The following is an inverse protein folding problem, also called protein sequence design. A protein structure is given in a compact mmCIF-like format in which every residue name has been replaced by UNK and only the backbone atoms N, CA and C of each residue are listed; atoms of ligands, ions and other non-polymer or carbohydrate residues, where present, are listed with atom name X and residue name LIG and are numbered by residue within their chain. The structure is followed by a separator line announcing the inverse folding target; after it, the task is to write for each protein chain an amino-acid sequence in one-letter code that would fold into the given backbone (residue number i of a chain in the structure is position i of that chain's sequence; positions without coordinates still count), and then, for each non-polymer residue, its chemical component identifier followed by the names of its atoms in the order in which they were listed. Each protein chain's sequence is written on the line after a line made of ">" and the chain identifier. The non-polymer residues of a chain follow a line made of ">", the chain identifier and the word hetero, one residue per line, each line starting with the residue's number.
data_IF_306916148080
#
_entry.id   IF_306916148080
#
_cell.length_a   1.000
_cell.length_b   1.000
_cell.length_c   1.000
_cell.angle_alpha   90.00
_cell.angle_beta   90.00
_cell.angle_gamma   90.00
#
_symmetry.space_group_name_H-M   'P 1'
#
loop_
_entity.id
_entity.type
_entity.pdbx_description
1 polymer ?
#
# COMPACT_ATOMS: atom_id res chain seq x y z
N UNK A 1 -9.41 0.61 -9.04
CA UNK A 1 -9.61 0.98 -7.37
C UNK A 1 -10.77 1.80 -7.41
N UNK A 2 -11.92 1.06 -6.93
CA UNK A 2 -13.02 1.85 -6.93
C UNK A 2 -13.01 2.55 -4.63
N UNK A 3 -13.91 3.51 -4.99
CA UNK A 3 -14.28 3.92 -3.33
C UNK A 3 -14.27 2.40 -2.14
N UNK A 4 -15.13 1.80 -2.77
CA UNK A 4 -15.42 0.81 -1.74
C UNK A 4 -14.14 0.02 -1.57
N UNK A 5 -13.31 -0.50 -2.83
CA UNK A 5 -12.01 -1.82 -2.39
C UNK A 5 -10.97 -0.43 -1.77
N UNK A 6 -10.97 1.07 -1.89
CA UNK A 6 -9.99 1.74 -0.92
C UNK A 6 -10.27 0.95 0.60
N UNK A 7 -11.57 1.88 1.01
CA UNK A 7 -12.40 1.56 2.63
C UNK A 7 -12.15 0.16 2.93
N UNK A 8 -11.85 -1.10 2.26
CA UNK A 8 -11.40 -2.34 2.44
C UNK A 8 -9.98 -2.60 2.70
N UNK A 9 -9.48 -1.92 1.99
CA UNK A 9 -7.77 -1.82 2.27
C UNK A 9 -7.53 -1.30 3.36
N UNK A 10 -8.25 -0.05 3.60
CA UNK A 10 -7.84 0.47 4.89
C UNK A 10 -8.40 -0.27 6.13
N UNK A 11 -9.41 -0.76 6.10
CA UNK A 11 -9.95 -1.43 6.94
C UNK A 11 -8.88 -2.84 7.45
N UNK A 12 -8.26 -3.56 6.25
CA UNK A 12 -7.88 -4.58 6.21
C UNK A 12 -6.48 -4.75 6.92
N UNK A 13 -5.49 -3.35 6.38
CA UNK A 13 -4.60 -2.90 6.64
C UNK A 13 -4.28 -2.60 8.38
N UNK A 14 -5.64 -1.72 8.71
CA UNK A 14 -5.58 -1.87 10.41
C UNK A 14 -5.72 -2.60 11.32
N UNK A 15 -6.79 -4.01 10.63
CA UNK A 15 -6.62 -5.50 11.25
C UNK A 15 -5.14 -5.73 11.21
N UNK A 16 -4.89 -5.92 10.07
CA UNK A 16 -2.92 -6.43 10.59
C UNK A 16 -2.30 -5.79 11.47
N UNK A 17 -2.88 -4.72 11.59
CA UNK A 17 -1.49 -3.21 12.50
C UNK A 17 -2.10 -4.04 13.63
N UNK A 18 -3.76 -4.31 14.31
CA UNK A 18 -3.91 -4.21 15.31
C UNK A 18 -3.52 -6.19 15.73
N UNK A 19 -3.43 -6.87 14.55
CA UNK A 19 -3.01 -8.64 14.99
C UNK A 19 -1.70 -8.42 15.09
N UNK A 20 -1.15 -7.38 14.48
CA UNK A 20 0.83 -8.13 14.42
C UNK A 20 0.66 -8.33 12.94
N UNK A 21 -0.17 -9.01 11.86
CA UNK A 21 0.03 -9.77 10.80
C UNK A 21 0.55 -9.08 10.00
N UNK A 22 1.61 -9.61 9.44
CA UNK A 22 2.44 -8.44 7.70
C UNK A 22 1.02 -9.32 6.39
N UNK A 23 0.45 -9.98 6.82
CA UNK A 23 -0.13 -10.72 5.52
C UNK A 23 -1.50 -10.27 5.64
N UNK A 24 -1.71 -9.07 4.27
CA UNK A 24 -3.48 -8.36 4.12
C UNK A 24 -3.98 -8.52 3.25
N UNK A 25 -5.29 -9.21 3.00
CA UNK A 25 -5.92 -9.07 2.11
C UNK A 25 -7.03 -8.35 1.75
N UNK A 26 -7.21 -8.04 0.88
CA UNK A 26 -8.13 -6.78 0.23
C UNK A 26 -8.57 -6.59 -0.91
N UNK A 27 -9.80 -6.53 -1.20
CA UNK A 27 -10.06 -6.42 -2.66
C UNK A 27 -9.61 -7.64 -3.68
N UNK A 28 -9.75 -8.94 -2.90
CA UNK A 28 -9.16 -10.63 -3.91
C UNK A 28 -7.58 -10.53 -4.05
N UNK A 29 -6.95 -9.65 -3.26
CA UNK A 29 -5.90 -9.84 -3.63
C UNK A 29 -5.08 -9.75 -2.34
N UNK A 30 -4.26 -10.84 -2.13
CA UNK A 30 -3.47 -11.19 -0.92
C UNK A 30 -2.20 -10.06 -0.85
N UNK A 31 -1.54 -9.18 0.15
CA UNK A 31 -0.31 -8.34 -0.21
C UNK A 31 0.47 -8.42 1.21
N UNK A 32 1.67 -9.21 1.17
CA UNK A 32 2.49 -9.79 2.69
C UNK A 32 3.73 -8.38 2.30
N UNK A 33 3.83 -7.91 3.71
CA UNK A 33 4.18 -7.09 3.76
C UNK A 33 5.73 -7.33 4.36
N UNK A 34 6.84 -6.53 4.72
CA UNK A 34 8.15 -6.72 5.23
C UNK A 34 8.03 -6.21 6.90
N UNK A 35 7.43 -5.43 6.88
CA UNK A 35 7.46 -5.04 8.13
C UNK A 35 6.11 -4.42 8.73
N UNK A 36 5.54 -4.30 9.93
CA UNK A 36 4.56 -2.89 10.36
C UNK A 36 4.85 -1.92 9.69
N UNK A 37 5.94 -0.90 9.54
CA UNK A 37 6.26 0.33 8.63
C UNK A 37 5.72 0.25 7.38
N UNK A 38 5.60 -0.77 7.42
CA UNK A 38 5.41 -0.70 5.60
C UNK A 38 3.85 -0.89 5.47
N UNK A 39 3.36 -1.31 6.35
CA UNK A 39 1.36 -1.96 6.37
C UNK A 39 1.33 -0.24 6.73
N UNK A 40 1.51 0.07 7.95
CA UNK A 40 1.64 1.90 8.35
C UNK A 40 1.51 2.84 7.02
N UNK A 41 2.95 2.66 5.91
CA UNK A 41 2.93 3.27 4.67
C UNK A 41 1.96 3.24 3.92
N UNK A 42 1.81 2.25 3.37
CA UNK A 42 0.66 1.59 2.96
C UNK A 42 -1.23 2.26 2.86
N UNK A 43 -1.13 1.89 4.54
CA UNK A 43 -2.40 2.56 4.85
C UNK A 43 -2.44 4.14 4.91
N UNK A 44 -1.57 5.08 4.75
CA UNK A 44 -1.20 6.85 4.73
C UNK A 44 -1.74 7.16 3.08
N UNK A 45 -0.88 5.87 2.08
CA UNK A 45 -1.29 5.43 0.52
C UNK A 45 -2.72 5.63 0.23
N UNK A 46 -3.32 4.61 1.33
CA UNK A 46 -4.77 4.46 0.82
C UNK A 46 -5.47 5.97 1.57
N UNK A 47 -5.34 6.15 2.47
CA UNK A 47 -6.13 7.33 3.39
C UNK A 47 -6.06 8.49 2.37
N UNK A 48 -4.84 8.67 1.46
CA UNK A 48 -4.83 10.31 1.15
C UNK A 48 -5.29 10.09 -0.16
N UNK A 49 -5.15 8.80 -0.82
CA UNK A 49 -6.49 8.07 -1.98
C UNK A 49 -7.70 8.87 -2.04
N UNK A 50 -8.41 7.75 -0.53
CA UNK A 50 -9.77 8.58 -0.89
C UNK A 50 -9.67 9.77 -0.27
N UNK A 51 -8.66 10.72 0.02
CA UNK A 51 -9.49 12.08 0.32
C UNK A 51 -9.06 12.88 -0.90
N UNK A 52 -8.59 11.95 -2.18
CA UNK A 52 -8.50 12.83 -3.64
C UNK A 52 -7.08 13.22 -3.49
N UNK A 53 -6.77 13.30 -2.74
CA UNK A 53 -5.16 14.06 -2.54
C UNK A 53 -4.52 13.01 -3.67
N UNK A 54 -4.00 13.97 -4.76
CA UNK A 54 -3.01 12.77 -5.46
C UNK A 54 -1.75 12.92 -5.04
N UNK A 55 -1.30 11.77 -4.95
CA UNK A 55 -0.30 10.84 -4.15
C UNK A 55 1.24 11.48 -4.72
N UNK A 56 1.76 12.57 -4.27
CA UNK A 56 3.04 13.49 -5.29
C UNK A 56 4.19 13.18 -4.28
N UNK A 57 4.05 11.92 -3.46
CA UNK A 57 4.93 11.10 -3.12
C UNK A 57 4.79 9.82 -3.39
N UNK A 58 6.40 9.35 -3.35
CA UNK A 58 7.02 8.17 -4.28
C UNK A 58 5.93 6.95 -3.27
N UNK A 59 5.34 6.11 -4.21
CA UNK A 59 4.37 5.23 -3.45
C UNK A 59 5.59 4.03 -2.66
N UNK A 60 5.23 3.72 -1.62
CA UNK A 60 6.17 2.83 -0.71
C UNK A 60 6.56 1.91 -1.71
N UNK A 61 7.58 1.85 -2.51
CA UNK A 61 8.23 0.21 -3.41
C UNK A 61 7.82 -0.86 -2.09
N UNK A 62 6.79 -1.81 -2.57
CA UNK A 62 6.38 -2.93 -2.46
C UNK A 62 5.49 -3.35 -4.06
N UNK A 63 6.50 -3.15 -5.19
CA UNK A 63 5.81 -4.29 -5.66
C UNK A 63 7.14 -4.14 -6.60
N UNK A 64 7.31 -5.51 -6.97
CA UNK A 64 9.09 -5.62 -8.15
C UNK A 64 10.42 -5.40 -7.21
N UNK A 65 10.65 -6.27 -6.44
CA UNK A 65 12.14 -6.79 -6.66
C UNK A 65 12.65 -7.45 -8.11
N UNK A 66 12.29 -6.60 -8.88
CA UNK A 66 12.81 -7.48 -10.94
C UNK A 66 13.13 -6.42 -11.49
N UNK A 67 13.22 -5.49 -11.63
CA UNK A 67 14.37 -4.77 -13.21
C UNK A 67 14.79 -3.54 -12.45
N UNK A 68 16.15 -3.14 -11.94
CA UNK A 68 17.01 -2.17 -12.05
C UNK A 68 17.26 -1.56 -13.95
N UNK A 69 16.27 -0.83 -14.22
CA UNK A 69 16.93 -0.18 -15.24
C UNK A 69 16.67 1.46 -15.71
N UNK A 70 17.96 2.26 -15.47
CA UNK A 70 18.56 2.92 -16.24
C UNK A 70 17.44 4.37 -16.03
N UNK A 71 18.14 5.18 -14.67
CA UNK A 71 17.73 6.12 -15.52
C UNK A 71 18.72 6.45 -16.30
N UNK A 72 18.55 7.22 -17.46
CA UNK A 72 19.39 8.05 -18.06
C UNK A 72 18.94 9.33 -18.37
N UNK A 73 19.66 10.26 -17.47
CA UNK A 73 19.79 12.07 -17.97
C UNK A 73 20.33 12.31 -19.26
N UNK A 74 19.50 13.08 -20.01
CA UNK A 74 20.43 13.81 -20.86
C UNK A 74 20.30 15.00 -20.62
#
# INVERSE_FOLDING_TARGET
>A
MTPSEIDAAIYALETALASGELTVEYAGRRVTYQSQDNIIKALEYFKRQKQGVPATGPAPASADRGSYAGFSRD
#
